data_IF_918147234679
#
_entry.id   IF_918147234679
#
_cell.length_a   1.000
_cell.length_b   1.000
_cell.length_c   1.000
_cell.angle_alpha   90.00
_cell.angle_beta   90.00
_cell.angle_gamma   90.00
#
_symmetry.space_group_name_H-M   'P 1'
#
loop_
_entity.id
_entity.type
_entity.pdbx_description
1 polymer ?
#
# COMPACT_ATOMS: atom_id res chain seq x y z
N UNK A 1 -6.16 8.84 -0.57
CA UNK A 1 -5.95 9.86 -1.75
C UNK A 1 -6.35 10.81 -1.21
N UNK A 2 -7.12 11.29 -0.38
CA UNK A 2 -7.36 12.47 0.03
C UNK A 2 -6.05 13.60 0.40
N UNK A 3 -4.51 12.78 1.31
CA UNK A 3 -3.85 13.78 1.28
C UNK A 3 -3.00 13.75 0.34
N UNK A 4 -3.14 13.29 -1.03
CA UNK A 4 -2.37 13.10 -2.08
C UNK A 4 -3.32 14.61 -2.89
N UNK A 5 -4.43 14.70 -2.87
CA UNK A 5 -5.09 15.35 -3.27
C UNK A 5 -4.83 17.00 -2.66
N UNK A 6 -4.95 16.88 -1.93
CA UNK A 6 -4.43 18.04 -0.76
C UNK A 6 -2.99 18.73 -1.40
N UNK A 7 -2.14 17.65 -1.32
CA UNK A 7 -1.12 18.45 -2.01
C UNK A 7 -0.98 18.81 -3.11
N UNK A 8 -1.89 18.39 -4.27
CA UNK A 8 -1.69 18.81 -5.65
C UNK A 8 -2.51 19.65 -5.81
N UNK A 9 -3.33 20.50 -4.86
CA UNK A 9 -3.88 21.90 -4.50
C UNK A 9 -2.82 22.89 -4.30
N UNK A 10 -2.02 22.12 -2.80
CA UNK A 10 -1.01 22.78 -2.65
C UNK A 10 0.24 23.35 -3.38
N UNK A 11 0.73 22.26 -4.18
CA UNK A 11 1.33 21.89 -5.05
C UNK A 11 1.36 23.00 -6.29
N UNK A 12 0.03 23.64 -6.47
CA UNK A 12 -0.38 24.61 -7.54
C UNK A 12 -0.35 26.33 -7.25
N UNK A 13 -0.15 26.24 -5.41
CA UNK A 13 0.20 27.46 -4.83
C UNK A 13 1.52 27.62 -4.80
N UNK A 14 2.39 26.70 -4.33
CA UNK A 14 3.64 27.36 -4.13
C UNK A 14 4.37 26.55 -5.15
N UNK A 15 4.49 26.40 -6.08
CA UNK A 15 5.29 25.97 -7.42
C UNK A 15 4.12 26.03 -8.55
N UNK A 16 5.80 27.06 -9.71
CA UNK A 16 5.11 26.90 -10.92
C UNK A 16 5.94 26.32 -11.82
N UNK A 17 6.23 26.93 -13.61
CA UNK A 17 6.67 25.79 -14.96
C UNK A 17 6.78 24.76 -14.35
N UNK A 18 8.05 24.32 -15.14
CA UNK A 18 8.05 22.61 -15.26
C UNK A 18 8.28 22.33 -13.71
N UNK A 19 8.43 23.08 -13.00
CA UNK A 19 8.94 22.46 -10.95
C UNK A 19 7.14 21.50 -10.92
N UNK A 20 5.83 22.64 -10.71
CA UNK A 20 4.92 21.98 -11.19
C UNK A 20 4.21 21.19 -11.75
N UNK A 21 4.56 21.07 -13.39
CA UNK A 21 4.72 19.87 -13.81
C UNK A 21 4.72 18.71 -14.11
N UNK A 22 6.31 19.09 -12.90
CA UNK A 22 6.52 17.41 -12.80
C UNK A 22 5.95 17.28 -10.99
N UNK A 23 5.41 17.45 -10.77
CA UNK A 23 5.21 17.41 -9.26
C UNK A 23 3.87 16.95 -9.35
N UNK A 24 3.38 17.31 -10.17
CA UNK A 24 1.48 17.00 -10.43
C UNK A 24 1.87 15.35 -11.20
N UNK A 25 2.94 14.98 -12.24
CA UNK A 25 2.97 13.85 -12.33
C UNK A 25 3.21 12.73 -11.43
N UNK A 26 4.13 13.53 -10.40
CA UNK A 26 4.99 12.59 -9.58
C UNK A 26 3.44 11.84 -8.22
N UNK A 27 2.73 13.16 -7.95
CA UNK A 27 1.38 12.81 -7.29
C UNK A 27 0.35 12.28 -7.58
N UNK A 28 0.09 12.39 -9.22
CA UNK A 28 -0.37 11.44 -9.68
C UNK A 28 -0.19 9.89 -9.97
N UNK A 29 1.07 9.33 -10.15
CA UNK A 29 1.61 8.44 -10.06
C UNK A 29 1.32 7.91 -8.95
N UNK A 30 1.82 8.21 -7.87
CA UNK A 30 1.42 7.82 -6.24
C UNK A 30 0.21 7.38 -6.08
N UNK A 31 -0.39 8.74 -6.62
CA UNK A 31 -1.83 8.30 -6.37
C UNK A 31 -2.47 6.68 -6.89
N UNK A 32 -1.60 6.80 -8.40
CA UNK A 32 -2.54 5.36 -8.91
C UNK A 32 -1.74 4.00 -8.66
N UNK A 33 0.01 4.18 -7.97
CA UNK A 33 0.26 3.31 -7.09
C UNK A 33 -0.83 2.90 -6.46
N UNK A 34 -1.13 4.08 -5.06
CA UNK A 34 -1.90 3.88 -4.03
C UNK A 34 -3.00 3.55 -4.25
N UNK A 35 -3.87 3.30 -5.65
CA UNK A 35 -5.28 2.85 -5.87
C UNK A 35 -5.07 1.17 -6.32
N UNK A 36 -4.08 1.24 -6.94
CA UNK A 36 -3.56 -0.45 -6.97
C UNK A 36 -3.01 -1.25 -6.10
N UNK A 37 -2.73 -0.44 -4.75
CA UNK A 37 -2.30 -1.16 -4.11
C UNK A 37 -4.17 -1.56 -3.06
N UNK A 38 -4.44 -0.11 -2.94
CA UNK A 38 -5.74 -0.35 -2.35
C UNK A 38 -6.71 -2.02 -2.93
N UNK A 39 -6.92 -2.13 -4.56
CA UNK A 39 -7.29 -3.43 -5.02
C UNK A 39 -6.84 -4.43 -4.62
N UNK A 40 -5.01 -4.49 -4.40
CA UNK A 40 -4.13 -5.71 -4.79
C UNK A 40 -5.12 -5.92 -2.87
N UNK A 41 -4.89 -5.23 -2.14
CA UNK A 41 -5.36 -5.65 -0.39
C UNK A 41 -6.81 -5.94 -0.27
N UNK A 42 -7.74 -5.43 -1.67
CA UNK A 42 -9.26 -6.12 -1.67
C UNK A 42 -9.13 -7.11 -2.05
N UNK A 43 -8.32 -7.78 -3.35
CA UNK A 43 -8.04 -8.86 -3.77
C UNK A 43 -7.45 -9.77 -2.81
N UNK A 44 -6.69 -9.82 -2.01
CA UNK A 44 -6.13 -10.35 -1.32
C UNK A 44 -7.11 -10.43 0.00
N UNK A 45 -7.72 -9.45 0.73
CA UNK A 45 -8.97 -9.90 1.39
C UNK A 45 -9.79 -11.00 0.90
N UNK A 46 -10.17 -10.88 -0.24
CA UNK A 46 -11.30 -11.98 -0.60
C UNK A 46 -10.72 -13.13 -0.99
N UNK A 47 -9.59 -13.45 -1.12
CA UNK A 47 -9.13 -14.60 -1.52
C UNK A 47 -8.30 -15.36 0.15
N UNK A 48 -8.54 -14.87 1.23
CA UNK A 48 -8.35 -15.60 2.24
C UNK A 48 -9.64 -15.59 2.83
N UNK A 49 -10.57 -15.02 2.30
CA UNK A 49 -11.92 -15.29 2.58
C UNK A 49 -12.62 -16.54 2.24
N UNK A 50 -12.26 -16.76 0.53
CA UNK A 50 -12.45 -17.79 -0.19
C UNK A 50 -11.36 -19.05 0.52
N UNK A 51 -10.58 -19.42 0.76
CA UNK A 51 -9.87 -20.05 1.57
C UNK A 51 -10.04 -20.77 2.92
N UNK A 52 -10.59 -19.90 3.39
CA UNK A 52 -11.25 -20.18 4.70
C UNK A 52 -12.54 -20.59 4.89
N UNK A 53 -13.47 -20.43 3.98
CA UNK A 53 -14.75 -21.02 3.49
C UNK A 53 -14.42 -21.85 2.48
N UNK A 54 -13.88 -22.43 2.06
CA UNK A 54 -13.52 -23.73 1.15
C UNK A 54 -12.70 -24.52 2.27
N UNK A 55 -11.68 -24.07 2.73
CA UNK A 55 -10.65 -24.68 4.38
C UNK A 55 -11.74 -25.13 5.40
N UNK A 56 -12.36 -24.25 5.93
CA UNK A 56 -12.97 -24.53 7.43
C UNK A 56 -14.08 -25.85 7.70
N UNK A 57 -14.44 -26.09 6.84
CA UNK A 57 -15.51 -27.06 6.60
C UNK A 57 -16.25 -26.79 7.72
N UNK A 58 -16.94 -27.65 8.75
CA UNK A 58 -17.76 -27.70 10.18
C UNK A 58 -16.94 -26.61 11.49
N UNK A 59 -16.27 -26.14 10.72
CA UNK A 59 -15.09 -25.13 12.12
C UNK A 59 -15.76 -23.55 11.70
N UNK A 60 -15.67 -23.12 12.50
CA UNK A 60 -16.10 -21.46 12.14
C UNK A 60 -14.52 -20.87 11.87
N UNK A 61 -14.81 -19.74 11.00
CA UNK A 61 -13.69 -18.74 10.72
C UNK A 61 -12.94 -18.58 11.94
N UNK A 62 -12.99 -18.36 12.96
CA UNK A 62 -11.88 -17.76 14.28
C UNK A 62 -11.00 -19.32 14.21
N UNK A 63 -12.02 -20.43 14.51
CA UNK A 63 -11.30 -21.82 14.42
C UNK A 63 -10.31 -21.91 13.70
N UNK A 64 -10.62 -21.58 12.37
CA UNK A 64 -9.48 -21.76 11.18
C UNK A 64 -8.33 -20.97 11.14
N UNK A 65 -8.44 -19.66 12.11
CA UNK A 65 -7.58 -18.78 11.88
C UNK A 65 -6.52 -19.19 13.40
N UNK A 66 -7.47 -20.04 14.28
CA UNK A 66 -6.34 -19.98 15.37
C UNK A 66 -5.68 -21.34 14.60
N UNK A 67 -6.17 -22.37 14.16
CA UNK A 67 -5.32 -23.72 13.63
C UNK A 67 -4.19 -23.07 12.77
N UNK A 68 -4.70 -22.31 11.93
CA UNK A 68 -3.82 -22.03 11.06
C UNK A 68 -3.02 -20.47 10.95
N UNK A 69 -2.63 -20.63 12.61
CA UNK A 69 -2.14 -19.74 13.11
C UNK A 69 -0.65 -18.98 12.69
N UNK A 70 0.51 -19.36 12.07
CA UNK A 70 1.63 -19.03 11.53
C UNK A 70 1.67 -18.63 10.01
N UNK A 71 0.26 -18.87 9.20
CA UNK A 71 -0.30 -18.24 8.32
C UNK A 71 -1.03 -16.99 8.30
N UNK A 72 -1.68 -16.79 9.64
CA UNK A 72 -2.49 -15.64 10.01
C UNK A 72 -1.85 -14.56 10.40
N UNK A 73 -0.74 -14.98 11.06
CA UNK A 73 0.30 -13.88 11.51
C UNK A 73 1.16 -13.15 10.67
N UNK A 74 1.61 -14.13 9.39
CA UNK A 74 1.93 -13.93 8.21
C UNK A 74 1.52 -12.93 7.51
N UNK A 75 -0.29 -13.31 7.57
CA UNK A 75 -0.97 -12.32 6.90
C UNK A 75 -1.11 -11.08 7.50
N UNK A 76 -1.15 -10.72 8.79
CA UNK A 76 -1.26 -9.38 9.57
C UNK A 76 0.05 -8.85 9.01
N UNK A 77 0.96 -9.67 9.54
CA UNK A 77 2.59 -9.06 9.46
C UNK A 77 2.97 -8.19 7.95
N UNK A 78 2.41 -8.81 6.44
CA UNK A 78 2.57 -8.55 5.58
C UNK A 78 1.64 -7.24 5.05
N UNK A 79 0.19 -7.50 5.39
CA UNK A 79 -1.11 -6.31 5.26
C UNK A 79 0.17 -4.83 6.39
N UNK A 80 0.42 -5.20 7.23
CA UNK A 80 1.17 -4.18 8.71
C UNK A 80 1.87 -3.03 7.77
N UNK A 81 2.97 -3.64 7.23
CA UNK A 81 4.33 -4.00 6.01
C UNK A 81 3.50 -2.95 5.22
N UNK A 82 2.82 -3.46 4.35
CA UNK A 82 1.96 -2.25 3.57
C UNK A 82 1.13 -1.06 3.71
N UNK A 83 0.60 -1.02 4.85
CA UNK A 83 0.15 0.03 5.37
C UNK A 83 1.35 1.18 5.86
N UNK A 84 2.30 1.03 6.71
CA UNK A 84 3.33 1.24 6.70
C UNK A 84 4.39 1.97 5.59
N UNK A 85 4.26 1.36 4.40
CA UNK A 85 5.00 1.50 3.20
C UNK A 85 4.20 2.47 2.59
N UNK A 86 2.79 2.50 2.53
CA UNK A 86 1.85 3.16 2.33
C UNK A 86 2.07 5.14 3.04
N UNK A 87 2.36 4.90 4.05
CA UNK A 87 2.22 5.93 4.96
C UNK A 87 3.41 6.99 4.43
N UNK A 88 4.68 6.02 4.35
CA UNK A 88 6.03 6.59 4.15
C UNK A 88 6.07 7.32 2.67
N UNK A 89 5.35 6.16 1.82
CA UNK A 89 5.75 6.95 0.39
C UNK A 89 4.61 8.22 0.38
N UNK A 90 3.16 8.50 1.10
CA UNK A 90 2.64 9.82 1.07
C UNK A 90 3.59 10.87 1.66
N UNK A 91 4.10 10.64 2.83
CA UNK A 91 5.07 11.56 3.94
C UNK A 91 6.67 12.43 3.15
N UNK A 92 6.84 11.33 2.08
CA UNK A 92 8.01 11.13 1.12
C UNK A 92 7.56 12.68 -0.19
N UNK A 93 6.38 11.84 -0.65
CA UNK A 93 5.93 12.84 -1.57
C UNK A 93 5.33 13.80 -0.98
N UNK A 94 4.98 14.20 0.16
CA UNK A 94 5.02 15.98 0.72
C UNK A 94 6.31 16.59 1.02
N UNK A 95 6.88 15.60 1.22
CA UNK A 95 8.51 16.27 1.37
C UNK A 95 8.94 16.73 0.09
N UNK A 96 9.14 16.19 -0.81
CA UNK A 96 9.32 16.52 -2.11
C UNK A 96 8.49 17.75 -2.88
N UNK A 97 7.60 17.83 -2.87
CA UNK A 97 5.98 18.50 -3.73
C UNK A 97 6.64 19.74 -2.88
N UNK A 98 6.38 20.29 -1.83
CA UNK A 98 5.86 21.15 -0.30
C UNK A 98 6.94 21.55 0.42
N UNK A 99 7.97 20.78 0.68
CA UNK A 99 9.61 20.84 1.30
C UNK A 99 10.47 20.75 0.36
N UNK A 100 11.87 20.42 1.06
CA UNK A 100 13.02 20.08 0.34
C UNK A 100 13.60 19.00 0.28
N UNK A 101 12.59 17.95 0.41
CA UNK A 101 12.54 16.85 0.48
C UNK A 101 13.24 16.07 -0.88
N UNK A 102 14.00 15.06 -0.61
CA UNK A 102 14.66 14.19 -1.68
C UNK A 102 13.64 13.33 -2.57
N UNK A 103 14.12 13.84 -4.10
CA UNK A 103 13.43 12.19 -4.71
C UNK A 103 13.98 11.29 -4.76
N UNK A 104 15.42 11.13 -4.40
CA UNK A 104 15.93 9.19 -4.10
C UNK A 104 15.12 8.96 -2.64
N UNK A 105 14.57 9.72 -1.86
CA UNK A 105 13.79 8.75 -0.36
C UNK A 105 12.41 8.42 -1.07
N UNK A 106 11.51 9.32 -2.42
CA UNK A 106 10.84 8.99 -2.93
C UNK A 106 10.51 7.97 -3.64
N UNK A 107 12.07 7.77 -4.07
CA UNK A 107 12.18 6.16 -5.19
C UNK A 107 12.87 5.47 -4.10
N UNK A 108 12.80 5.37 -2.94
CA UNK A 108 13.24 4.21 -2.21
C UNK A 108 11.69 3.93 -1.83
N UNK A 109 10.96 4.54 -1.12
CA UNK A 109 9.85 4.80 -0.87
C UNK A 109 8.75 3.75 -1.41
N UNK A 110 9.08 3.98 -2.89
CA UNK A 110 8.42 3.67 -3.85
C UNK A 110 8.66 1.92 -3.69
N UNK A 111 9.96 1.77 -3.84
CA UNK A 111 10.44 0.02 -4.16
C UNK A 111 9.84 -0.58 -2.79
N UNK A 112 9.73 -0.17 -1.54
CA UNK A 112 9.81 -0.67 -0.36
C UNK A 112 8.32 -1.05 -0.51
N UNK A 113 7.67 -0.25 -0.48
CA UNK A 113 5.88 -0.40 -1.25
C UNK A 113 5.48 -1.70 -1.47
N UNK A 114 6.42 -1.29 -3.17
CA UNK A 114 6.61 -2.78 -4.26
C UNK A 114 6.68 -3.85 -3.24
N UNK A 115 7.93 -4.12 -2.48
CA UNK A 115 8.49 -5.05 -2.14
C UNK A 115 7.33 -5.73 -0.67
N UNK A 116 7.07 -4.79 -0.08
CA UNK A 116 5.63 -5.35 0.98
C UNK A 116 4.32 -5.55 0.56
N UNK A 117 4.13 -5.30 -0.97
CA UNK A 117 2.80 -5.50 -1.14
C UNK A 117 3.06 -7.29 -1.82
N UNK A 118 4.44 -7.43 -2.33
CA UNK A 118 4.42 -8.49 -3.04
C UNK A 118 4.84 -9.56 -2.09
N UNK A 119 5.11 -9.03 -0.44
CA UNK A 119 5.41 -10.32 0.39
C UNK A 119 3.67 -10.43 0.92
N UNK A 120 2.92 -9.46 0.97
CA UNK A 120 1.64 -9.74 0.98
C UNK A 120 0.91 -10.82 0.15
N UNK A 121 1.16 -11.12 -1.45
CA UNK A 121 0.98 -11.64 -2.14
C UNK A 121 1.62 -13.08 -1.63
N UNK A 122 2.60 -13.22 -1.37
CA UNK A 122 3.30 -13.94 -1.38
C UNK A 122 2.86 -14.82 -0.12
N UNK A 123 2.09 -14.16 0.93
CA UNK A 123 1.64 -14.57 2.25
C UNK A 123 0.31 -15.20 1.98
N UNK A 124 -0.76 -14.39 1.20
CA UNK A 124 -2.01 -15.05 1.25
C UNK A 124 -2.12 -16.36 0.49
N UNK A 125 -1.01 -16.32 -0.77
CA UNK A 125 -1.09 -17.62 -1.45
C UNK A 125 -0.42 -19.13 -1.14
N UNK A 126 0.26 -18.64 0.53
CA UNK A 126 0.22 -20.05 0.79
C UNK A 126 -0.33 -21.76 1.08
N UNK A 127 -1.58 -20.98 1.58
CA UNK A 127 -2.69 -21.39 1.67
C UNK A 127 -3.73 -21.56 0.26
N UNK A 128 -4.02 -20.85 -0.44
CA UNK A 128 -4.16 -20.88 -2.04
C UNK A 128 -4.58 -21.45 -2.63
#
# INVERSE_FOLDING_TARGET
VRRIEEMMNQARVESSGVKLEVNERILNSCTDLMKAIRQLVLTSTHLQKEIVEGGRGAATPQEFYAKNSCWTEGLISASKAVGWGATQLVESADKVVLHTGKYEELIVCSHEIAASTAQLVAASKVKA
#
